data_IF_202182460105
#
_entry.id   IF_202182460105
#
_cell.length_a   1.000
_cell.length_b   1.000
_cell.length_c   1.000
_cell.angle_alpha   90.00
_cell.angle_beta   90.00
_cell.angle_gamma   90.00
#
_symmetry.space_group_name_H-M   'P 1'
#
loop_
_entity.id
_entity.type
_entity.pdbx_description
1 polymer ?
#
# COMPACT_ATOMS: atom_id res chain seq x y z
N UNK A 1 7.84 -5.60 -21.26
CA UNK A 1 8.58 -6.07 -20.11
C UNK A 1 8.97 -4.52 -19.39
N UNK A 2 8.70 -5.08 -17.94
CA UNK A 2 9.10 -4.30 -17.08
C UNK A 2 10.54 -4.32 -16.50
N UNK A 3 10.90 -2.98 -16.59
CA UNK A 3 12.19 -3.17 -15.99
C UNK A 3 12.16 -2.37 -14.48
N UNK A 4 12.77 -3.33 -13.71
CA UNK A 4 12.63 -2.96 -12.32
C UNK A 4 13.99 -2.37 -11.75
N UNK A 5 13.81 -1.53 -10.34
CA UNK A 5 15.04 -1.19 -9.96
C UNK A 5 14.34 -1.91 -8.24
N UNK A 6 15.24 -2.32 -7.59
CA UNK A 6 14.65 -3.10 -6.08
C UNK A 6 15.82 -2.26 -5.06
N UNK A 7 15.35 -1.79 -3.96
CA UNK A 7 16.41 -1.56 -2.77
C UNK A 7 15.79 -2.16 -1.93
N UNK A 8 16.67 -3.32 -1.28
CA UNK A 8 16.25 -3.62 0.37
C UNK A 8 17.02 -2.58 1.25
N UNK A 9 15.82 -2.47 2.08
CA UNK A 9 16.05 -1.74 3.15
C UNK A 9 16.06 -1.75 4.41
N UNK A 10 16.51 -1.24 5.22
CA UNK A 10 16.62 -1.66 6.61
C UNK A 10 15.03 -1.23 7.64
N UNK A 11 14.84 -2.19 8.49
CA UNK A 11 14.07 -2.30 8.96
C UNK A 11 13.67 -0.83 9.72
N UNK A 12 14.74 -0.92 10.66
CA UNK A 12 14.77 0.45 11.55
C UNK A 12 15.07 1.55 10.87
N UNK A 13 15.03 2.09 9.52
CA UNK A 13 15.24 3.19 8.70
C UNK A 13 13.77 2.94 8.37
N UNK A 14 13.43 1.91 8.01
CA UNK A 14 12.18 2.20 7.09
C UNK A 14 10.71 2.62 8.09
N UNK A 15 10.92 2.74 9.57
CA UNK A 15 10.64 2.91 10.15
C UNK A 15 10.45 4.09 10.63
N UNK A 16 11.45 4.81 10.63
CA UNK A 16 11.70 6.65 10.92
C UNK A 16 10.44 7.16 10.38
N UNK A 17 10.53 8.52 10.83
CA UNK A 17 9.46 9.50 10.59
C UNK A 17 9.78 9.92 9.40
N UNK A 18 9.29 10.18 8.71
CA UNK A 18 9.41 10.69 6.89
C UNK A 18 9.80 9.97 5.96
N UNK A 19 10.14 8.80 6.33
CA UNK A 19 10.65 7.42 5.18
C UNK A 19 9.44 7.49 4.51
N UNK A 20 8.63 7.19 4.86
CA UNK A 20 6.76 7.21 4.34
C UNK A 20 6.20 8.35 4.35
N UNK A 21 5.32 8.34 3.59
CA UNK A 21 3.88 9.80 3.66
C UNK A 21 3.06 9.49 4.84
N UNK A 22 3.27 8.19 6.36
CA UNK A 22 3.27 8.18 7.59
C UNK A 22 4.05 7.34 7.96
N UNK A 23 3.58 7.34 9.39
CA UNK A 23 4.48 6.67 10.04
C UNK A 23 3.94 5.13 9.97
N UNK A 24 5.12 3.86 10.44
CA UNK A 24 4.36 2.65 10.75
C UNK A 24 4.86 2.64 11.53
N UNK A 25 4.06 1.98 12.58
CA UNK A 25 3.84 1.52 13.86
C UNK A 25 3.54 -0.19 13.87
N UNK A 26 4.86 -0.30 13.45
CA UNK A 26 5.05 -2.44 14.01
C UNK A 26 5.09 -3.05 15.11
N UNK A 27 4.64 -4.01 15.14
CA UNK A 27 4.43 -4.65 16.27
C UNK A 27 4.49 -6.20 16.16
N UNK A 28 5.49 -6.95 16.64
CA UNK A 28 5.87 -8.45 16.13
C UNK A 28 6.24 -8.49 14.76
N UNK A 29 6.95 -9.46 14.95
CA UNK A 29 8.53 -9.78 13.79
C UNK A 29 9.03 -8.48 13.22
N UNK A 30 9.97 -9.03 12.53
CA UNK A 30 10.63 -8.36 11.78
C UNK A 30 11.46 -8.50 10.40
N UNK A 31 10.14 -7.77 9.54
CA UNK A 31 9.88 -8.20 8.45
C UNK A 31 11.45 -7.83 7.06
N UNK A 32 11.26 -8.46 6.36
CA UNK A 32 12.06 -7.84 5.04
C UNK A 32 11.35 -6.90 4.56
N UNK A 33 12.22 -5.86 4.01
CA UNK A 33 11.55 -4.43 3.16
C UNK A 33 12.11 -4.24 2.22
N UNK A 34 11.51 -3.77 1.25
CA UNK A 34 11.87 -4.09 -0.24
C UNK A 34 11.25 -2.79 -1.09
N UNK A 35 11.62 -1.60 -1.51
CA UNK A 35 11.31 -0.64 -2.26
C UNK A 35 11.32 -1.76 -3.82
N UNK A 36 10.12 -1.55 -4.39
CA UNK A 36 10.44 -2.49 -6.02
C UNK A 36 9.79 -0.95 -6.86
N UNK A 37 10.34 -0.47 -7.80
CA UNK A 37 9.98 0.45 -8.99
C UNK A 37 10.53 0.19 -10.11
N UNK A 38 9.14 0.56 -11.06
CA UNK A 38 9.69 0.49 -12.27
C UNK A 38 10.36 2.11 -13.16
N UNK A 39 11.25 1.32 -13.77
CA UNK A 39 11.81 1.98 -14.24
C UNK A 39 10.74 2.86 -15.42
N UNK A 40 10.75 4.61 -15.56
CA UNK A 40 9.61 4.81 -15.62
C UNK A 40 9.52 5.26 -17.34
N UNK A 41 8.38 4.58 -17.90
CA UNK A 41 7.98 5.04 -19.70
C UNK A 41 7.02 5.40 -19.22
N UNK A 42 5.96 5.72 -18.24
CA UNK A 42 4.47 6.29 -17.80
C UNK A 42 4.24 6.46 -16.79
N UNK A 43 3.09 6.99 -16.52
CA UNK A 43 2.43 8.06 -15.44
C UNK A 43 1.72 6.68 -14.66
N UNK A 44 1.10 5.53 -15.19
CA UNK A 44 0.50 4.44 -14.55
C UNK A 44 1.54 3.04 -14.01
N UNK A 45 2.56 3.15 -14.91
CA UNK A 45 3.37 2.19 -14.88
C UNK A 45 3.67 1.35 -13.47
N UNK A 46 3.53 2.14 -12.47
CA UNK A 46 3.96 1.13 -10.91
C UNK A 46 2.39 0.69 -10.43
N UNK A 47 1.29 1.44 -10.29
CA UNK A 47 -0.11 0.75 -10.45
C UNK A 47 0.10 -0.30 -10.82
N UNK A 48 0.37 -0.42 -12.29
CA UNK A 48 0.10 -1.36 -13.17
C UNK A 48 0.47 -2.67 -12.58
N UNK A 49 1.66 -2.45 -12.23
CA UNK A 49 3.17 -3.44 -11.88
C UNK A 49 2.50 -4.36 -10.30
N UNK A 50 1.99 -3.23 -10.11
CA UNK A 50 1.22 -3.48 -8.39
C UNK A 50 0.50 -4.74 -8.52
N UNK A 51 -0.20 -4.34 -9.67
CA UNK A 51 -1.24 -5.53 -9.83
C UNK A 51 -1.20 -6.71 -10.32
N UNK A 52 -0.07 -6.30 -11.06
CA UNK A 52 0.65 -7.44 -11.71
C UNK A 52 1.38 -8.64 -10.67
N UNK A 53 2.22 -7.65 -10.00
CA UNK A 53 2.84 -8.41 -8.64
C UNK A 53 2.21 -9.05 -7.79
N UNK A 54 0.95 -8.65 -8.04
CA UNK A 54 0.02 -8.91 -6.16
C UNK A 54 -0.74 -10.55 -6.91
N UNK A 55 -0.89 -10.36 -8.44
CA UNK A 55 -1.46 -11.62 -9.24
C UNK A 55 -0.30 -12.87 -9.23
N UNK A 56 1.26 -12.09 -9.00
CA UNK A 56 1.68 -13.29 -9.13
C UNK A 56 1.88 -14.42 -7.70
N UNK A 57 1.78 -13.07 -6.64
CA UNK A 57 1.81 -13.81 -5.58
C UNK A 57 0.70 -14.77 -5.05
N UNK A 58 -0.02 -15.16 -5.53
CA UNK A 58 -0.96 -16.51 -5.72
C UNK A 58 -1.67 -16.43 -4.08
N UNK A 59 -1.86 -15.22 -3.77
CA UNK A 59 -2.18 -15.30 -1.60
C UNK A 59 -3.28 -14.14 -1.88
N UNK A 60 -4.26 -15.08 -1.49
CA UNK A 60 -5.77 -14.18 -1.29
C UNK A 60 -6.56 -15.28 -0.41
N UNK A 61 -7.23 -14.76 0.00
CA UNK A 61 -7.90 -13.18 0.33
C UNK A 61 -6.29 -12.19 0.33
N UNK A 62 -7.09 -11.34 -0.26
CA UNK A 62 -6.58 -10.08 0.13
C UNK A 62 -7.23 -8.75 0.83
N UNK A 63 -6.70 -7.77 1.74
CA UNK A 63 -7.37 -7.38 2.57
C UNK A 63 -6.58 -5.49 1.98
N UNK A 64 -7.64 -4.64 1.85
CA UNK A 64 -7.15 -3.41 1.55
C UNK A 64 -7.78 -2.57 2.48
N UNK A 65 -6.91 -1.08 3.02
CA UNK A 65 -6.99 -0.46 3.78
C UNK A 65 -6.18 1.15 3.66
N UNK A 66 -7.29 2.17 3.35
CA UNK A 66 -7.22 3.38 2.72
C UNK A 66 -8.10 4.08 3.59
N UNK A 67 -7.23 5.44 3.80
CA UNK A 67 -7.30 6.86 4.17
C UNK A 67 -8.61 7.52 3.62
N UNK A 68 -10.00 7.67 3.96
CA UNK A 68 -10.70 9.16 3.06
C UNK A 68 -11.07 9.72 3.56
N UNK A 69 -10.90 11.20 2.57
CA UNK A 69 -11.75 12.54 3.30
C UNK A 69 -13.22 12.29 3.53
N UNK A 70 -13.56 12.97 4.51
CA UNK A 70 -15.08 12.42 4.81
C UNK A 70 -16.53 13.32 4.00
N UNK A 71 -15.83 13.69 2.93
CA UNK A 71 -16.85 14.95 1.66
C UNK A 71 -16.96 13.53 0.80
N UNK A 72 -16.32 12.52 0.39
CA UNK A 72 -16.34 11.47 -0.96
C UNK A 72 -16.58 10.10 -0.14
N UNK A 73 -16.56 9.85 1.07
CA UNK A 73 -17.34 8.85 1.91
C UNK A 73 -18.62 8.12 0.97
N UNK A 74 -19.51 8.81 0.97
CA UNK A 74 -20.39 8.25 0.22
C UNK A 74 -20.37 8.02 -1.34
N UNK A 75 -19.79 8.46 -1.70
CA UNK A 75 -19.29 7.49 -2.96
C UNK A 75 -18.47 6.68 -3.55
N UNK A 76 -17.21 6.29 -2.32
CA UNK A 76 -16.88 5.27 -2.39
C UNK A 76 -17.64 4.06 -1.64
N UNK A 77 -18.13 4.64 -0.64
CA UNK A 77 -19.38 3.53 -0.14
C UNK A 77 -20.75 2.63 -1.19
N UNK A 78 -20.44 3.79 -2.35
CA UNK A 78 -21.37 3.67 -3.23
C UNK A 78 -21.15 2.04 -4.20
N UNK A 79 -19.71 2.94 -4.49
CA UNK A 79 -19.01 2.19 -5.46
C UNK A 79 -18.45 0.69 -5.13
N UNK A 80 -18.19 0.46 -3.97
CA UNK A 80 -18.15 -0.93 -3.05
C UNK A 80 -19.50 -1.62 -2.48
N UNK A 81 -20.67 -0.79 -2.79
CA UNK A 81 -21.96 -1.65 -2.52
C UNK A 81 -22.03 -2.12 -4.44
N UNK A 82 -21.71 -1.56 -5.20
CA UNK A 82 -22.30 -1.62 -6.86
C UNK A 82 -20.83 -2.90 -7.03
N UNK A 83 -20.21 -3.18 -6.24
CA UNK A 83 -18.81 -4.18 -6.80
C UNK A 83 -19.14 -5.72 -5.58
N UNK A 84 -20.48 -5.29 -4.72
CA UNK A 84 -20.63 -6.74 -3.61
C UNK A 84 -19.59 -6.46 -2.89
N UNK A 85 -19.25 -5.65 -2.49
CA UNK A 85 -17.82 -6.06 -1.33
C UNK A 85 -18.27 -6.01 -0.08
N UNK A 86 -17.90 -6.92 1.07
CA UNK A 86 -18.02 -6.54 2.31
C UNK A 86 -16.43 -5.77 2.63
N UNK A 87 -17.02 -4.30 3.38
CA UNK A 87 -15.82 -3.19 3.92
C UNK A 87 -16.48 -2.86 5.20
N UNK A 88 -16.00 -2.08 5.86
CA UNK A 88 -15.87 -1.70 7.10
C UNK A 88 -15.27 -0.38 7.10
N UNK A 89 -16.32 0.82 7.68
CA UNK A 89 -15.71 2.31 7.72
C UNK A 89 -15.40 2.35 9.13
N UNK A 90 -14.48 2.41 9.23
CA UNK A 90 -13.33 2.68 10.93
C UNK A 90 -13.29 4.42 11.03
N UNK A 91 -14.36 4.95 12.02
CA UNK A 91 -13.91 6.22 12.19
C UNK A 91 -13.02 6.42 13.03
N UNK A 92 -12.68 8.02 12.86
CA UNK A 92 -12.05 8.49 14.16
C UNK A 92 -12.32 9.16 15.02
N UNK A 93 -12.11 8.62 16.49
CA UNK A 93 -12.84 9.40 17.77
C UNK A 93 -12.40 11.62 17.40
N UNK A 94 -11.57 11.73 16.87
CA UNK A 94 -11.43 13.16 16.86
C UNK A 94 -12.12 13.46 15.66
N UNK A 95 -12.32 14.65 16.20
CA UNK A 95 -12.65 16.13 14.90
C UNK A 95 -11.75 16.85 14.29
N UNK A 96 -11.83 16.76 12.73
CA UNK A 96 -10.73 17.96 12.04
C UNK A 96 -11.79 18.71 11.25
N UNK A 97 -11.35 20.10 11.06
CA UNK A 97 -11.69 21.05 10.40
C UNK A 97 -11.52 21.69 9.16
N UNK A 98 -12.91 21.76 8.57
CA UNK A 98 -12.47 22.35 7.00
C UNK A 98 -12.93 23.61 7.04
N UNK A 99 -13.11 24.21 5.84
CA UNK A 99 -13.28 25.77 5.65
C UNK A 99 -13.86 25.49 3.80
N UNK A 100 -15.23 25.84 3.82
CA UNK A 100 -15.86 25.91 2.56
C UNK A 100 -15.29 26.55 1.69
N UNK A 101 -15.61 26.80 0.54
CA UNK A 101 -15.00 28.05 -0.55
C UNK A 101 -15.52 29.54 0.38
N UNK A 102 -17.10 29.12 0.88
CA UNK A 102 -17.67 30.83 1.76
C UNK A 102 -16.90 31.24 3.07
N UNK A 103 -15.60 30.32 3.45
CA UNK A 103 -15.09 30.25 4.66
C UNK A 103 -15.80 29.77 5.86
N UNK A 104 -17.11 29.28 5.95
CA UNK A 104 -17.83 28.25 6.72
C UNK A 104 -17.02 27.11 7.41
N UNK A 105 -16.64 26.99 8.55
CA UNK A 105 -15.83 26.34 9.27
C UNK A 105 -16.83 25.15 9.29
N UNK A 106 -16.74 24.09 8.81
CA UNK A 106 -17.26 22.71 9.23
C UNK A 106 -16.26 21.67 9.45
N UNK A 107 -16.60 20.66 10.64
CA UNK A 107 -16.39 19.46 11.34
C UNK A 107 -16.75 18.10 10.72
N UNK A 108 -15.56 17.39 10.37
CA UNK A 108 -15.56 15.92 9.98
C UNK A 108 -14.72 15.23 11.08
N UNK A 109 -15.34 13.49 10.72
CA UNK A 109 -14.35 12.47 11.61
C UNK A 109 -13.57 12.10 10.45
N UNK A 110 -12.37 11.67 10.37
CA UNK A 110 -11.60 11.41 9.36
C UNK A 110 -11.84 9.94 9.55
N UNK A 111 -12.33 9.20 8.24
CA UNK A 111 -12.21 7.77 8.19
C UNK A 111 -11.29 6.56 7.77
N UNK A 112 -10.88 5.34 7.66
CA UNK A 112 -10.41 4.57 6.71
C UNK A 112 -11.47 3.42 6.22
N UNK A 113 -11.85 2.93 5.16
CA UNK A 113 -12.19 1.93 5.01
C UNK A 113 -11.53 0.72 4.86
N UNK A 114 -11.94 -0.09 5.17
CA UNK A 114 -11.42 -1.68 5.11
C UNK A 114 -12.15 -2.28 4.25
N UNK A 115 -11.60 -2.71 3.34
CA UNK A 115 -12.18 -4.24 2.16
C UNK A 115 -11.39 -5.32 2.61
N UNK A 116 -12.15 -6.11 2.79
CA UNK A 116 -12.23 -7.79 2.96
C UNK A 116 -12.42 -8.45 1.86
N UNK A 117 -11.46 -9.62 2.17
CA UNK A 117 -11.48 -10.90 1.50
C UNK A 117 -11.50 -10.87 -0.02
N UNK A 118 -10.78 -9.50 -0.79
CA UNK A 118 -10.67 -9.72 -2.29
C UNK A 118 -10.24 -10.28 -3.16
N UNK A 119 -10.55 -11.06 -4.11
CA UNK A 119 -9.79 -11.73 -5.18
C UNK A 119 -8.99 -10.84 -6.22
N UNK A 120 -8.08 -11.24 -6.90
CA UNK A 120 -7.36 -10.33 -8.06
C UNK A 120 -8.00 -9.24 -8.74
N UNK A 121 -9.28 -9.62 -9.28
CA UNK A 121 -10.02 -9.14 -10.30
C UNK A 121 -10.93 -8.14 -9.38
N UNK A 122 -11.00 -8.22 -7.92
CA UNK A 122 -11.59 -6.99 -7.45
C UNK A 122 -10.53 -6.34 -7.00
N UNK A 123 -9.48 -6.92 -6.46
CA UNK A 123 -8.87 -5.83 -5.66
C UNK A 123 -8.17 -5.26 -7.14
N UNK A 124 -7.44 -5.46 -8.54
CA UNK A 124 -7.15 -4.76 -9.35
C UNK A 124 -8.63 -3.57 -9.43
N UNK A 125 -9.70 -3.22 -9.64
CA UNK A 125 -10.76 -2.68 -9.83
C UNK A 125 -10.10 -1.52 -8.56
N UNK A 126 -10.51 -2.09 -7.03
CA UNK A 126 -10.12 -1.09 -6.23
C UNK A 126 -8.39 -0.46 -6.26
N UNK A 127 -7.40 -0.94 -7.06
CA UNK A 127 -6.85 0.07 -6.60
C UNK A 127 -6.33 0.77 -8.04
N UNK A 128 -7.56 0.30 -9.01
CA UNK A 128 -7.54 1.23 -10.36
C UNK A 128 -8.25 2.26 -9.95
N UNK A 129 -9.19 2.25 -8.57
CA UNK A 129 -10.00 3.68 -8.35
C UNK A 129 -9.53 4.43 -7.72
N UNK A 130 -8.79 3.70 -6.66
CA UNK A 130 -8.08 4.20 -5.53
C UNK A 130 -6.47 4.81 -5.04
N UNK A 131 -5.85 4.45 -6.07
CA UNK A 131 -4.27 4.52 -6.31
C UNK A 131 -3.83 5.82 -6.28
N UNK A 132 -5.18 6.74 -6.98
CA UNK A 132 -4.84 8.61 -6.29
C UNK A 132 -4.94 9.00 -5.12
N UNK A 133 -5.21 8.24 -3.83
CA UNK A 133 -4.66 7.99 -2.62
C UNK A 133 -3.43 8.26 -2.09
N UNK A 134 -2.93 7.25 -2.50
CA UNK A 134 -1.26 6.96 -2.54
C UNK A 134 -0.58 8.30 -3.55
N UNK A 135 -1.26 8.56 -4.52
CA UNK A 135 -0.12 9.68 -5.10
C UNK A 135 -1.05 11.35 -4.49
N UNK A 136 -1.82 11.02 -3.36
CA UNK A 136 -2.25 12.29 -2.41
C UNK A 136 -1.15 12.34 -0.89
N UNK A 137 -0.21 11.28 -1.09
CA UNK A 137 0.39 10.76 0.21
C UNK A 137 -0.50 10.38 1.41
N UNK A 138 -1.79 9.96 1.05
CA UNK A 138 -2.86 9.62 1.92
C UNK A 138 -2.72 8.00 2.18
N UNK A 139 -2.98 7.44 3.22
CA UNK A 139 -2.70 5.96 3.40
C UNK A 139 -3.59 5.51 2.68
N UNK A 140 -2.74 4.51 2.19
CA UNK A 140 -3.12 3.34 1.07
C UNK A 140 -2.83 2.38 1.75
N UNK A 141 -2.96 0.52 1.82
CA UNK A 141 -2.05 -0.23 2.49
C UNK A 141 -3.32 -1.21 1.31
N UNK A 142 -2.35 -2.49 1.29
CA UNK A 142 -2.88 -4.06 1.00
C UNK A 142 -1.75 -5.07 1.97
N UNK A 143 -2.54 -5.99 2.27
CA UNK A 143 -2.56 -6.71 3.22
C UNK A 143 -2.86 -8.44 3.11
N UNK A 144 -2.11 -8.74 3.33
CA UNK A 144 -2.19 -11.21 3.46
C UNK A 144 -3.63 -11.11 4.42
N UNK A 145 -3.41 -10.56 4.84
CA UNK A 145 -4.08 -10.38 6.50
C UNK A 145 -5.01 -9.63 7.21
N UNK A 146 -5.52 -9.92 8.09
CA UNK A 146 -6.87 -8.77 8.49
C UNK A 146 -5.53 -7.86 9.74
N UNK A 147 -4.54 -7.06 9.62
CA UNK A 147 -3.86 -6.71 10.59
C UNK A 147 -3.50 -5.57 10.22
N UNK A 148 -4.01 -4.77 9.27
CA UNK A 148 -3.52 -3.28 9.36
C UNK A 148 -4.97 -2.15 9.53
N UNK A 149 -4.34 -1.02 10.35
CA UNK A 149 -5.34 -0.45 11.02
C UNK A 149 -4.34 1.14 10.67
N UNK A 150 -5.13 2.34 10.49
CA UNK A 150 -4.73 3.70 10.40
C UNK A 150 -5.06 4.65 11.45
N UNK A 151 -4.33 5.30 11.94
CA UNK A 151 -4.70 6.20 12.62
C UNK A 151 -4.54 7.50 12.49
N UNK A 152 -5.33 8.48 12.18
CA UNK A 152 -5.28 9.82 11.82
C UNK A 152 -4.95 10.78 12.47
N UNK A 153 -4.84 10.61 13.84
CA UNK A 153 -4.19 11.96 14.77
C UNK A 153 -3.44 11.50 14.88
N UNK A 154 -2.82 10.13 15.10
CA UNK A 154 -0.41 10.14 14.90
C UNK A 154 -0.66 10.03 13.37
N UNK A 155 -1.02 9.71 12.03
CA UNK A 155 -0.80 9.90 11.00
C UNK A 155 0.19 8.20 10.87
N UNK A 156 -0.73 7.68 11.60
CA UNK A 156 0.13 6.15 11.54
C UNK A 156 -0.38 4.87 11.18
N UNK A 157 -0.16 4.23 10.40
CA UNK A 157 -0.41 3.27 10.36
C UNK A 157 0.05 1.66 11.58
N UNK A 158 -0.95 1.40 12.17
CA UNK A 158 -0.57 0.24 12.99
C UNK A 158 -0.39 -1.08 12.37
N UNK A 159 0.59 -1.84 12.49
CA UNK A 159 0.66 -3.19 12.28
C UNK A 159 0.86 -4.36 13.05
N UNK A 160 0.34 -5.20 12.88
CA UNK A 160 0.59 -6.53 13.69
C UNK A 160 1.09 -7.42 12.47
N UNK A 161 2.50 -7.43 12.81
CA UNK A 161 3.10 -8.35 11.49
C UNK A 161 2.91 -9.86 12.14
N UNK A 162 2.27 -10.70 11.26
CA UNK A 162 2.15 -11.95 11.34
C UNK A 162 2.81 -12.73 10.69
N UNK A 163 3.71 -14.33 11.28
CA UNK A 163 4.28 -14.85 10.63
C UNK A 163 3.83 -15.21 9.39
N UNK A 164 4.73 -15.47 7.85
CA UNK A 164 3.91 -16.09 6.43
C UNK A 164 3.11 -14.66 6.42
N UNK A 165 3.28 -13.61 6.08
CA UNK A 165 2.02 -12.50 5.86
C UNK A 165 3.05 -11.30 5.51
N UNK A 166 2.20 -10.22 4.32
CA UNK A 166 3.16 -9.29 4.06
C UNK A 166 2.02 -8.45 4.14
N UNK A 167 2.47 -7.20 3.79
CA UNK A 167 2.08 -5.51 3.63
C UNK A 167 2.47 -4.89 2.50
N UNK A 168 1.57 -4.69 1.73
CA UNK A 168 2.86 -3.35 0.78
C UNK A 168 1.94 -1.76 0.86
N UNK A 169 2.69 -1.13 0.52
CA UNK A 169 2.04 0.05 0.74
C UNK A 169 2.99 1.31 -0.64
N UNK A 170 2.46 1.94 -1.07
CA UNK A 170 3.13 2.58 -2.07
C UNK A 170 3.81 3.58 -1.66
N UNK A 171 5.07 4.28 -2.32
CA UNK A 171 5.99 5.24 -1.39
C UNK A 171 5.22 6.59 -1.83
N UNK A 172 6.27 8.14 -1.87
CA UNK A 172 5.59 9.08 -1.92
C UNK A 172 5.21 9.41 -3.13
N UNK A 173 4.00 10.32 -3.44
CA UNK A 173 3.55 10.32 -4.54
C UNK A 173 3.40 9.31 -5.57
N UNK A 174 2.98 8.06 -4.83
CA UNK A 174 2.95 6.65 -5.52
C UNK A 174 3.95 5.90 -6.41
N UNK A 175 5.55 6.48 -6.03
CA UNK A 175 6.09 6.35 -6.68
C UNK A 175 6.87 4.89 -6.12
N UNK A 176 6.76 3.58 -6.77
CA UNK A 176 7.36 2.61 -5.89
C UNK A 176 6.09 2.01 -5.23
N UNK A 177 6.42 0.53 -4.87
CA UNK A 177 5.66 0.55 -3.43
C UNK A 177 6.46 -0.36 -2.58
N UNK A 178 6.63 -0.20 -1.26
CA UNK A 178 7.33 -0.96 -0.13
C UNK A 178 6.37 -2.29 0.41
N UNK A 179 7.45 -3.12 0.08
CA UNK A 179 6.73 -4.84 0.55
C UNK A 179 7.80 -4.64 2.04
N UNK A 180 6.91 -4.79 2.84
CA UNK A 180 6.90 -5.43 4.50
C UNK A 180 6.83 -6.96 4.16
N UNK A 181 7.45 -8.09 4.44
CA UNK A 181 7.13 -9.30 4.25
C UNK A 181 8.04 -10.44 5.47
N UNK A 182 7.29 -11.03 6.30
CA UNK A 182 7.91 -12.39 6.60
C UNK A 182 7.52 -13.80 6.20
N UNK A 183 7.56 -13.40 4.59
CA UNK A 183 7.11 -14.57 4.05
C UNK A 183 8.91 -15.65 3.31
N UNK A 184 8.98 -16.74 3.72
CA UNK A 184 9.79 -17.56 3.04
C UNK A 184 10.85 -17.20 1.82
N UNK A 185 9.44 -17.22 1.26
CA UNK A 185 9.64 -16.60 -0.25
C UNK A 185 10.64 -14.85 -0.33
N UNK A 186 10.13 -14.48 -0.01
CA UNK A 186 10.84 -12.78 0.05
C UNK A 186 11.68 -12.69 1.31
N UNK A 187 12.71 -13.71 2.11
CA UNK A 187 13.48 -13.84 2.85
C UNK A 187 14.61 -13.14 2.76
N UNK A 188 15.05 -12.95 0.91
CA UNK A 188 16.49 -12.15 0.57
C UNK A 188 16.07 -11.82 -0.54
N UNK A 189 16.77 -11.50 -1.16
CA UNK A 189 16.42 -9.89 -2.63
C UNK A 189 16.29 -11.10 -3.70
N UNK A 190 17.23 -12.19 -3.36
CA UNK A 190 17.40 -13.23 -4.70
C UNK A 190 16.32 -14.14 -4.70
N UNK A 191 15.23 -14.35 -3.56
CA UNK A 191 13.90 -15.04 -3.66
C UNK A 191 12.93 -14.31 -4.20
N UNK A 192 13.22 -13.41 -3.48
CA UNK A 192 12.58 -12.01 -4.22
C UNK A 192 12.16 -11.86 -5.76
N UNK A 193 13.29 -11.91 -6.27
CA UNK A 193 13.30 -11.98 -7.41
C UNK A 193 12.90 -13.10 -8.42
N UNK A 194 13.28 -14.62 -7.84
CA UNK A 194 12.29 -15.54 -8.38
C UNK A 194 11.17 -15.88 -8.07
N UNK A 195 10.58 -15.11 -7.20
CA UNK A 195 8.98 -14.98 -7.03
C UNK A 195 8.51 -13.62 -8.21
N UNK A 196 9.01 -12.59 -8.47
CA UNK A 196 8.78 -11.65 -9.73
C UNK A 196 7.77 -12.36 -10.69
N UNK A 197 6.95 -11.26 -10.99
CA UNK A 197 5.67 -11.46 -12.31
C UNK A 197 6.66 -11.91 -13.52
N UNK A 198 5.86 -13.02 -14.82
CA UNK A 198 6.84 -12.95 -15.67
C UNK A 198 6.68 -11.91 -16.47
N UNK A 199 7.98 -12.20 -17.11
CA UNK A 199 8.23 -10.69 -18.08
C UNK A 199 8.96 -9.17 -16.92
N UNK A 200 9.26 -9.57 -16.20
CA UNK A 200 10.10 -8.67 -15.27
C UNK A 200 11.19 -9.07 -15.08
N UNK A 201 12.40 -7.86 -15.68
CA UNK A 201 13.71 -7.76 -15.81
C UNK A 201 14.03 -6.66 -14.68
N UNK A 202 15.03 -7.17 -13.63
CA UNK A 202 15.82 -6.65 -12.65
C UNK A 202 16.87 -5.39 -13.26
N UNK A 203 17.18 -4.81 -13.27
CA UNK A 203 18.06 -3.67 -14.09
C UNK A 203 18.79 -2.92 -12.98
N UNK A 204 18.46 -2.80 -11.48
CA UNK A 204 19.14 -2.20 -10.55
C UNK A 204 18.52 -2.79 -9.36
N UNK A 205 19.38 -3.10 -8.35
CA UNK A 205 19.64 -3.43 -7.04
C UNK A 205 20.22 -2.64 -6.06
N UNK A 206 19.55 -1.98 -4.61
CA UNK A 206 20.58 -1.04 -3.90
C UNK A 206 21.25 0.00 -4.40
N UNK A 207 21.14 0.52 -5.35
CA UNK A 207 21.55 1.66 -6.08
C UNK A 207 22.66 0.97 -7.23
N UNK A 208 22.64 -0.04 -7.58
CA UNK A 208 23.93 -0.96 -8.57
C UNK A 208 23.15 -1.16 -9.77
N UNK A 209 23.95 -1.25 -10.46
CA UNK A 209 23.54 -1.80 -12.22
C UNK A 209 23.10 -3.13 -11.84
N UNK A 210 22.56 -3.90 -12.51
CA UNK A 210 22.54 -5.69 -11.99
C UNK A 210 24.44 -6.28 -12.74
N UNK A 211 24.60 -5.48 -13.78
CA UNK A 211 25.86 -5.45 -14.63
C UNK A 211 27.37 -5.64 -13.54
N UNK A 212 27.37 -4.77 -12.66
CA UNK A 212 28.03 -4.17 -11.88
C UNK A 212 28.20 -4.91 -10.16
N UNK A 213 27.22 -5.78 -10.08
CA UNK A 213 26.76 -6.57 -8.87
C UNK A 213 27.90 -8.13 -9.09
#
# INVERSE_FOLDING_TARGET
>A
MDELWIQEEDLQEALKEHFLPFRIELSGGEPKVYCISVDEKDDRTEEEYLIKFLSATKTFPLYVTYSIEYLILAEYEKELNELGLEYEVRYTTSQRVFYTHRRIRRYYHPASIFVKNMDINTLAKIINANYGIAQMNEFFAISSEDNVRFDHNERAAVIEAKPNSFYITPGFDGHGFYLFSNEERYSSIMKLMDNLPEGTEVTQINDKLIDEI
#
